data_IF_805822505266
#
_entry.id   IF_805822505266
#
_cell.length_a   1.000
_cell.length_b   1.000
_cell.length_c   1.000
_cell.angle_alpha   90.00
_cell.angle_beta   90.00
_cell.angle_gamma   90.00
#
_symmetry.space_group_name_H-M   'P 1'
#
loop_
_entity.id
_entity.type
_entity.pdbx_description
1 polymer ?
#
# COMPACT_ATOMS: atom_id res chain seq x y z
N UNK A 1 71.36 -14.13 46.85
CA UNK A 1 71.86 -13.84 45.68
C UNK A 1 70.89 -13.55 44.59
N UNK A 2 70.81 -12.65 44.58
CA UNK A 2 69.22 -12.17 43.24
C UNK A 2 69.50 -12.75 41.93
N UNK A 3 69.40 -13.20 40.62
CA UNK A 3 69.62 -13.58 39.98
C UNK A 3 69.60 -12.38 38.82
N UNK A 4 70.70 -12.10 38.50
CA UNK A 4 70.48 -10.96 37.60
C UNK A 4 69.79 -11.47 36.16
N UNK A 5 69.02 -10.41 35.91
CA UNK A 5 68.49 -10.63 34.98
C UNK A 5 69.46 -10.65 33.23
N UNK A 6 68.83 -11.22 32.20
CA UNK A 6 69.65 -11.46 30.77
C UNK A 6 68.97 -10.37 30.11
N UNK A 7 70.14 -9.58 30.59
CA UNK A 7 69.91 -7.70 29.52
C UNK A 7 69.94 -8.33 28.06
N UNK A 8 70.44 -9.02 27.31
CA UNK A 8 70.88 -9.50 26.22
C UNK A 8 69.57 -10.49 25.31
N UNK A 9 68.83 -11.21 26.54
CA UNK A 9 67.20 -11.65 26.50
C UNK A 9 66.41 -10.46 25.88
N UNK A 10 66.39 -9.64 27.02
CA UNK A 10 66.19 -8.03 27.00
C UNK A 10 65.97 -7.52 25.95
N UNK A 11 66.95 -7.24 25.73
CA UNK A 11 67.47 -6.09 24.51
C UNK A 11 66.84 -6.83 22.67
N UNK A 12 66.97 -8.45 23.15
CA UNK A 12 66.22 -8.95 21.90
C UNK A 12 65.34 -9.30 21.35
N UNK A 13 64.23 -9.56 22.64
CA UNK A 13 62.74 -8.76 23.02
C UNK A 13 62.32 -7.50 22.57
N UNK A 14 62.97 -6.68 22.83
CA UNK A 14 62.67 -5.28 22.58
C UNK A 14 62.61 -5.03 20.69
N UNK A 15 63.93 -5.27 20.82
CA UNK A 15 64.08 -5.60 18.79
C UNK A 15 63.16 -6.22 18.56
N UNK A 16 62.50 -7.13 18.37
CA UNK A 16 61.67 -7.87 17.85
C UNK A 16 60.16 -7.11 17.92
N UNK A 17 60.17 -6.91 19.40
CA UNK A 17 58.87 -6.00 19.18
C UNK A 17 58.71 -4.77 18.11
N UNK A 18 59.70 -4.24 18.34
CA UNK A 18 60.10 -3.19 17.08
C UNK A 18 59.66 -3.35 15.83
N UNK A 19 60.23 -4.44 15.22
CA UNK A 19 60.38 -4.95 14.23
C UNK A 19 58.91 -5.46 13.57
N UNK A 20 58.05 -5.79 14.60
CA UNK A 20 56.35 -5.93 14.46
C UNK A 20 56.05 -4.92 15.06
N UNK A 21 56.33 -3.63 15.47
CA UNK A 21 55.46 -2.65 15.27
C UNK A 21 55.98 -1.69 13.99
N UNK A 22 56.52 -2.13 13.33
CA UNK A 22 57.29 -1.55 11.62
C UNK A 22 56.55 -2.36 10.81
N UNK A 23 55.68 -3.62 11.27
CA UNK A 23 54.79 -4.52 9.90
C UNK A 23 53.19 -3.34 10.28
N UNK A 24 53.62 -2.75 11.68
CA UNK A 24 52.03 -2.56 11.44
C UNK A 24 51.58 -1.14 10.81
N UNK A 25 52.68 -0.11 10.04
CA UNK A 25 52.61 0.58 9.19
C UNK A 25 51.84 0.48 8.20
N UNK A 26 51.11 -0.91 7.74
CA UNK A 26 50.09 -1.44 6.55
C UNK A 26 48.77 -1.68 7.29
N UNK A 27 48.44 -1.85 8.88
CA UNK A 27 47.75 -1.48 8.61
C UNK A 27 46.89 -0.49 8.73
N UNK A 28 45.99 -0.40 7.57
CA UNK A 28 44.95 1.09 6.87
C UNK A 28 44.48 1.53 8.70
N UNK A 29 44.85 2.42 8.45
CA UNK A 29 44.24 3.21 10.19
C UNK A 29 42.64 3.14 9.72
N UNK A 30 42.16 2.18 10.61
CA UNK A 30 40.68 2.24 10.23
C UNK A 30 39.96 3.16 11.26
N UNK A 31 40.07 4.71 10.47
CA UNK A 31 39.63 5.47 11.14
C UNK A 31 38.27 5.32 11.61
N UNK A 32 37.98 5.46 12.90
CA UNK A 32 36.61 4.74 13.66
C UNK A 32 35.84 5.73 13.33
N UNK A 33 36.31 7.07 12.56
CA UNK A 33 35.54 8.01 12.51
C UNK A 33 34.81 7.45 11.27
N UNK A 34 35.11 7.60 10.17
CA UNK A 34 34.89 7.31 9.02
C UNK A 34 33.57 6.14 8.82
N UNK A 35 34.34 4.72 9.75
CA UNK A 35 33.65 4.30 9.90
C UNK A 35 32.24 4.04 10.84
N UNK A 36 31.98 4.94 11.74
CA UNK A 36 30.92 5.55 12.35
C UNK A 36 29.69 6.71 11.45
N UNK A 37 30.63 6.65 10.88
CA UNK A 37 29.88 7.89 10.02
C UNK A 37 29.32 7.07 8.70
N UNK A 38 29.62 6.22 8.15
CA UNK A 38 29.29 5.43 7.06
C UNK A 38 28.43 4.23 8.04
N UNK A 39 28.68 4.20 8.79
CA UNK A 39 27.20 3.25 9.83
C UNK A 39 26.11 4.22 9.64
N UNK A 40 26.11 5.32 10.38
CA UNK A 40 25.28 6.67 10.64
C UNK A 40 24.20 6.89 9.14
N UNK A 41 24.95 6.48 8.22
CA UNK A 41 24.40 6.87 6.92
C UNK A 41 23.85 5.49 6.38
N UNK A 42 23.78 4.20 6.68
CA UNK A 42 23.91 3.38 6.30
C UNK A 42 22.18 3.29 7.28
N UNK A 43 22.39 3.48 8.37
CA UNK A 43 21.01 3.03 9.45
C UNK A 43 20.22 4.36 8.92
N UNK A 44 20.42 5.36 8.49
CA UNK A 44 19.44 6.56 8.09
C UNK A 44 19.01 6.23 6.90
N UNK A 45 19.75 5.66 6.05
CA UNK A 45 19.32 5.31 4.54
C UNK A 45 18.11 3.58 4.98
N UNK A 46 18.50 2.91 5.77
CA UNK A 46 17.56 1.94 6.26
C UNK A 46 16.45 2.50 7.06
N UNK A 47 16.56 3.32 7.47
CA UNK A 47 15.27 4.14 8.17
C UNK A 47 14.33 4.71 7.31
N UNK A 48 14.13 5.46 6.14
CA UNK A 48 13.81 5.57 4.91
C UNK A 48 13.48 4.82 3.96
N UNK A 49 13.74 3.74 3.97
CA UNK A 49 13.48 2.75 3.32
C UNK A 49 12.49 1.81 4.24
N UNK A 50 12.60 1.83 5.67
CA UNK A 50 11.63 1.08 6.04
C UNK A 50 10.30 2.14 5.68
N UNK A 51 10.66 3.23 6.04
CA UNK A 51 9.27 4.22 5.94
C UNK A 51 8.21 4.04 5.11
N UNK A 52 9.55 4.35 3.33
CA UNK A 52 9.05 4.28 2.14
C UNK A 52 8.13 2.66 1.76
N UNK A 53 8.72 1.39 2.43
CA UNK A 53 8.41 0.38 2.50
C UNK A 53 6.74 -0.16 3.25
N UNK A 54 6.68 0.69 4.37
CA UNK A 54 5.80 1.14 4.89
C UNK A 54 3.94 1.54 4.76
N UNK A 55 4.47 2.54 3.64
CA UNK A 55 3.50 3.19 2.68
C UNK A 55 3.39 2.75 1.71
N UNK A 56 3.92 1.58 0.99
CA UNK A 56 3.89 1.02 0.31
C UNK A 56 2.93 -0.12 0.30
N UNK A 57 3.42 -1.00 1.55
CA UNK A 57 2.23 -1.97 1.74
C UNK A 57 0.94 -1.07 2.24
N UNK A 58 1.09 -0.24 2.37
CA UNK A 58 -0.82 0.34 2.88
C UNK A 58 -1.30 1.10 1.50
N UNK A 59 -0.76 1.06 0.36
CA UNK A 59 -1.62 1.38 -0.51
C UNK A 59 -1.26 0.09 -1.53
N UNK A 60 -1.01 -1.06 -1.43
CA UNK A 60 -0.66 -2.40 -1.86
C UNK A 60 -2.14 -2.54 -1.23
N UNK A 61 -2.13 -2.68 0.04
CA UNK A 61 -4.12 -2.93 1.16
C UNK A 61 -4.92 -2.26 0.85
N UNK A 62 -4.67 -0.64 0.53
CA UNK A 62 -5.90 -0.05 0.02
C UNK A 62 -6.30 -0.70 -1.59
N UNK A 63 -5.23 -0.97 -2.69
CA UNK A 63 -5.52 -1.24 -3.71
C UNK A 63 -5.93 -2.68 -3.70
N UNK A 64 -6.04 -3.66 -3.06
CA UNK A 64 -6.32 -5.08 -3.03
C UNK A 64 -7.92 -5.12 -2.38
N UNK A 65 -7.84 -3.94 -1.59
CA UNK A 65 -9.46 -4.03 -1.40
C UNK A 65 -10.42 -3.46 -2.54
N UNK A 66 -9.50 -2.51 -2.88
CA UNK A 66 -10.42 -1.38 -4.43
C UNK A 66 -10.92 -2.63 -5.08
N UNK A 67 -9.55 -3.21 -5.45
CA UNK A 67 -9.98 -4.55 -6.32
C UNK A 67 -11.20 -5.13 -6.28
N UNK A 68 -10.79 -6.03 -4.63
CA UNK A 68 -11.50 -6.98 -4.31
C UNK A 68 -13.47 -6.37 -4.00
N UNK A 69 -13.50 -5.22 -3.82
CA UNK A 69 -14.85 -4.78 -4.39
C UNK A 69 -15.11 -4.31 -5.16
N UNK A 70 -14.44 -4.07 -6.39
CA UNK A 70 -14.88 -3.89 -7.40
C UNK A 70 -15.41 -5.02 -8.29
N UNK A 71 -14.59 -6.40 -7.80
CA UNK A 71 -15.00 -7.42 -8.66
C UNK A 71 -16.18 -7.52 -8.11
N UNK A 72 -16.59 -7.64 -6.89
CA UNK A 72 -18.31 -8.00 -6.21
C UNK A 72 -19.22 -6.99 -6.87
N UNK A 73 -19.21 -6.12 -6.95
CA UNK A 73 -19.80 -4.85 -7.75
C UNK A 73 -19.95 -5.31 -9.32
N UNK A 74 -18.75 -6.06 -10.00
CA UNK A 74 -18.71 -6.30 -11.48
C UNK A 74 -19.46 -7.61 -11.31
N UNK A 75 -19.59 -8.58 -10.29
CA UNK A 75 -20.51 -9.88 -10.33
C UNK A 75 -21.93 -9.61 -10.33
N UNK A 76 -21.92 -8.34 -9.36
CA UNK A 76 -23.16 -8.04 -8.89
C UNK A 76 -24.24 -7.56 -10.13
N UNK A 77 -23.37 -6.83 -11.48
CA UNK A 77 -23.65 -5.82 -11.76
C UNK A 77 -23.59 -6.83 -13.43
N UNK A 78 -23.07 -8.40 -12.88
CA UNK A 78 -23.50 -9.39 -14.35
C UNK A 78 -24.79 -9.86 -13.95
N UNK A 79 -24.90 -10.15 -12.38
CA UNK A 79 -26.39 -11.04 -12.08
C UNK A 79 -27.61 -9.97 -12.44
N UNK A 80 -27.27 -8.71 -11.97
CA UNK A 80 -28.64 -7.66 -12.72
C UNK A 80 -28.58 -7.37 -13.74
N UNK A 81 -28.16 -7.90 -14.33
CA UNK A 81 -27.90 -7.72 -16.14
C UNK A 81 -29.62 -8.15 -16.67
N UNK A 82 -29.65 -9.30 -16.01
CA UNK A 82 -30.49 -10.49 -16.20
C UNK A 82 -31.81 -10.06 -15.77
N UNK A 83 -32.21 -8.79 -15.20
CA UNK A 83 -33.33 -8.54 -14.49
C UNK A 83 -33.61 -7.36 -15.24
N UNK A 84 -35.38 -8.10 -15.90
CA UNK A 84 -36.25 -7.63 -17.06
C UNK A 84 -37.29 -7.16 -16.34
N UNK A 85 -37.99 -7.37 -15.36
CA UNK A 85 -39.34 -6.98 -14.11
C UNK A 85 -38.60 -5.61 -13.31
N UNK A 86 -39.93 -4.69 -13.07
CA UNK A 86 -39.80 -3.85 -12.24
C UNK A 86 -39.82 -4.58 -10.62
N UNK A 87 -40.32 -5.28 -10.40
CA UNK A 87 -40.15 -6.06 -8.81
C UNK A 87 -39.40 -7.34 -8.84
N UNK A 88 -38.08 -7.45 -9.84
CA UNK A 88 -37.09 -8.67 -9.82
C UNK A 88 -35.97 -7.79 -8.46
N UNK A 89 -35.82 -8.98 -7.70
CA UNK A 89 -34.82 -8.22 -6.72
C UNK A 89 -33.77 -7.81 -7.79
N UNK A 90 -32.42 -6.84 -7.51
CA UNK A 90 -30.99 -6.58 -7.71
C UNK A 90 -30.12 -7.46 -6.47
N UNK A 91 -29.02 -7.71 -6.93
CA UNK A 91 -27.98 -8.01 -6.20
C UNK A 91 -27.74 -6.68 -6.09
N UNK A 92 -26.67 -6.62 -4.61
CA UNK A 92 -26.76 -5.23 -4.19
C UNK A 92 -25.32 -5.05 -4.56
N UNK A 93 -24.58 -3.51 -4.42
CA UNK A 93 -23.65 -3.15 -4.35
C UNK A 93 -23.01 -2.63 -3.57
N UNK A 94 -21.70 -2.37 -3.59
CA UNK A 94 -20.92 -2.10 -2.41
C UNK A 94 -20.34 -0.61 -2.42
N UNK A 95 -19.99 -0.01 -1.82
CA UNK A 95 -18.98 0.80 -1.45
C UNK A 95 -17.42 0.57 -1.75
N UNK A 96 -16.65 1.36 -2.20
CA UNK A 96 -15.32 1.01 -2.59
C UNK A 96 -14.41 1.25 -1.85
N UNK A 97 -14.90 2.32 -0.44
CA UNK A 97 -13.68 2.28 0.55
C UNK A 97 -14.21 1.63 1.53
N UNK A 98 -15.79 1.53 1.81
CA UNK A 98 -15.75 0.48 3.34
C UNK A 98 -16.14 -1.01 2.63
N UNK A 99 -15.75 -1.33 1.49
CA UNK A 99 -16.37 -2.68 1.24
C UNK A 99 -17.94 -3.13 1.72
N UNK A 100 -18.46 -2.20 2.06
CA UNK A 100 -19.74 -2.59 2.90
C UNK A 100 -21.03 -2.36 2.02
N UNK A 101 -21.90 -2.78 2.34
CA UNK A 101 -23.37 -2.52 0.97
C UNK A 101 -23.77 -1.09 0.71
N UNK A 102 -23.95 -1.18 -0.08
CA UNK A 102 -24.11 1.05 -0.12
C UNK A 102 -25.46 0.81 0.51
N UNK A 103 -25.72 1.65 1.75
CA UNK A 103 -26.45 2.00 2.50
C UNK A 103 -27.79 2.84 1.67
N UNK A 104 -28.99 2.02 2.16
CA UNK A 104 -30.44 2.33 0.82
C UNK A 104 -29.98 1.80 -0.30
N UNK A 105 -29.15 0.72 -0.71
CA UNK A 105 -29.25 0.31 -2.03
C UNK A 105 -31.01 -0.02 -2.25
N UNK A 106 -31.04 0.05 -3.25
CA UNK A 106 -32.58 -0.59 -3.89
C UNK A 106 -32.20 -1.98 -3.73
N UNK A 107 -33.44 -2.37 -3.39
CA UNK A 107 -33.56 -3.90 -3.58
C UNK A 107 -34.41 -4.32 -4.78
N UNK A 108 -34.98 -3.07 -5.61
CA UNK A 108 -35.89 -3.73 -6.75
C UNK A 108 -35.45 -2.81 -8.02
N UNK A 109 -35.53 -2.87 -9.37
CA UNK A 109 -35.55 -1.94 -10.20
C UNK A 109 -36.95 -0.90 -10.01
N UNK A 110 -37.74 -1.35 -9.53
CA UNK A 110 -38.63 -0.22 -9.55
C UNK A 110 -38.00 0.85 -8.28
N UNK A 111 -37.47 0.60 -7.45
CA UNK A 111 -36.79 1.26 -6.29
C UNK A 111 -35.83 2.15 -6.56
N UNK A 112 -34.89 1.61 -7.78
CA UNK A 112 -33.92 2.29 -8.30
C UNK A 112 -34.50 3.21 -9.74
N UNK A 113 -35.32 3.15 -10.14
CA UNK A 113 -36.22 3.91 -11.20
C UNK A 113 -36.96 5.12 -10.20
N UNK A 114 -37.27 4.81 -9.12
CA UNK A 114 -38.02 5.81 -8.42
C UNK A 114 -36.95 6.93 -7.66
N UNK A 115 -35.31 6.51 -7.60
CA UNK A 115 -34.43 7.13 -7.10
C UNK A 115 -34.47 8.64 -7.35
N UNK A 116 -33.85 9.47 -6.65
CA UNK A 116 -33.69 10.98 -7.38
C UNK A 116 -32.18 10.68 -8.06
N UNK A 117 -32.38 12.21 -8.35
CA UNK A 117 -31.31 12.51 -9.02
C UNK A 117 -29.74 12.81 -8.32
N UNK A 118 -30.20 13.27 -6.88
CA UNK A 118 -29.44 13.68 -5.96
C UNK A 118 -28.84 12.31 -5.05
N UNK A 119 -30.37 11.37 -4.95
CA UNK A 119 -29.41 9.75 -4.53
C UNK A 119 -28.41 9.18 -5.54
N UNK A 120 -29.28 9.30 -6.68
CA UNK A 120 -27.79 8.75 -8.09
C UNK A 120 -26.66 9.31 -7.79
N UNK A 121 -26.58 10.50 -7.27
CA UNK A 121 -25.59 11.09 -7.73
C UNK A 121 -24.41 10.27 -6.06
N UNK A 122 -24.73 10.84 -5.43
CA UNK A 122 -24.16 9.75 -3.99
C UNK A 122 -23.96 8.29 -3.91
N UNK A 123 -24.80 7.62 -4.53
CA UNK A 123 -24.56 6.14 -4.87
C UNK A 123 -23.47 5.85 -5.65
N UNK A 124 -23.45 6.96 -6.85
CA UNK A 124 -22.36 6.99 -8.05
C UNK A 124 -20.70 7.27 -7.16
N UNK A 125 -20.77 8.10 -6.36
CA UNK A 125 -19.53 8.58 -5.81
C UNK A 125 -19.43 7.54 -4.49
N UNK A 126 -20.05 6.53 -4.24
CA UNK A 126 -19.94 5.58 -3.22
C UNK A 126 -19.03 4.57 -3.40
N UNK A 127 -19.76 4.23 -5.22
CA UNK A 127 -19.16 3.30 -6.03
C UNK A 127 -17.45 4.17 -7.12
N UNK A 128 -17.55 5.03 -6.16
CA UNK A 128 -15.77 5.45 -6.62
C UNK A 128 -16.05 6.69 -8.23
N UNK A 129 -17.31 6.45 -9.04
CA UNK A 129 -17.52 7.14 -10.27
C UNK A 129 -17.72 8.36 -10.28
N UNK A 130 -17.60 8.78 -11.22
CA UNK A 130 -17.51 10.19 -11.77
C UNK A 130 -19.17 10.48 -12.15
N UNK A 131 -19.52 11.56 -11.10
CA UNK A 131 -20.90 11.85 -11.26
C UNK A 131 -21.02 12.92 -11.93
N UNK A 132 -22.09 12.47 -13.21
CA UNK A 132 -21.92 13.71 -14.46
C UNK A 132 -23.15 14.52 -14.14
N UNK A 133 -23.20 15.75 -14.83
CA UNK A 133 -24.01 17.39 -13.99
C UNK A 133 -25.52 16.86 -14.50
N UNK A 134 -25.62 16.16 -15.78
CA UNK A 134 -27.25 16.14 -16.19
C UNK A 134 -28.04 15.06 -15.06
N UNK A 135 -28.73 15.50 -14.61
CA UNK A 135 -29.87 14.49 -13.61
C UNK A 135 -30.36 13.41 -14.56
N UNK A 136 -30.97 13.18 -15.37
CA UNK A 136 -30.64 12.04 -16.22
C UNK A 136 -29.70 11.54 -16.70
N UNK A 137 -28.77 12.05 -16.93
CA UNK A 137 -26.99 11.65 -17.26
C UNK A 137 -26.67 10.70 -15.76
N UNK A 138 -27.29 11.26 -14.42
CA UNK A 138 -26.73 10.77 -12.98
C UNK A 138 -27.56 9.81 -13.24
N UNK A 139 -29.06 9.21 -13.67
CA UNK A 139 -29.93 8.18 -13.72
C UNK A 139 -29.55 7.24 -14.48
N UNK A 140 -29.02 7.41 -16.04
CA UNK A 140 -28.92 6.36 -16.98
C UNK A 140 -27.38 5.67 -16.34
N UNK A 141 -26.45 6.65 -15.87
CA UNK A 141 -24.91 5.93 -15.36
C UNK A 141 -25.24 5.04 -14.18
N UNK A 142 -26.33 5.40 -13.20
CA UNK A 142 -26.29 4.62 -11.98
C UNK A 142 -27.06 3.27 -12.57
N UNK A 143 -27.95 3.33 -13.65
CA UNK A 143 -28.61 1.90 -14.39
C UNK A 143 -27.76 1.03 -14.83
N UNK A 144 -26.56 1.81 -15.58
CA UNK A 144 -25.60 1.06 -16.37
C UNK A 144 -24.26 0.66 -15.23
N UNK A 145 -24.11 1.28 -13.88
CA UNK A 145 -23.58 1.08 -13.03
C UNK A 145 -23.85 -0.62 -12.35
N UNK A 146 -25.40 -0.57 -12.33
CA UNK A 146 -26.43 -1.36 -11.60
C UNK A 146 -26.35 -2.84 -12.90
N UNK A 147 -25.60 -2.68 -13.84
CA UNK A 147 -25.76 -3.38 -14.97
C UNK A 147 -27.25 -3.28 -15.74
N UNK A 148 -27.74 -2.83 -15.72
CA UNK A 148 -29.13 -2.91 -16.21
C UNK A 148 -28.89 -1.97 -18.07
N UNK A 149 -29.80 -3.32 -18.94
CA UNK A 149 -29.92 -2.39 -20.41
C UNK A 149 -30.59 -1.80 -19.88
N UNK A 150 -30.56 -0.60 -20.02
CA UNK A 150 -31.62 0.51 -20.61
C UNK A 150 -32.27 0.15 -21.55
N UNK A 151 -33.52 -0.04 -21.91
CA UNK A 151 -34.41 -0.23 -22.97
C UNK A 151 -34.38 1.28 -23.49
N UNK A 152 -34.51 1.20 -24.96
CA UNK A 152 -34.57 2.13 -25.86
C UNK A 152 -36.22 1.88 -26.06
N UNK A 153 -37.29 2.45 -25.05
CA UNK A 153 -38.64 2.75 -25.53
C UNK A 153 -38.50 3.66 -26.91
#
# INVERSE_FOLDING_TARGET
>A
MDAQPDFTAAASGLRLAAQHLELCHNIPALDAGTLLLRIDQILEQQRLMSEQLGLLNRKFDDLHHTVTVSHRNFTACLENSNVVSSEMLLAPLYNVHTGQVLAGCPETLAELEALTASQAADFLRMMGQQVPRGHEERKRRLKMAFGLRTRVV
#
